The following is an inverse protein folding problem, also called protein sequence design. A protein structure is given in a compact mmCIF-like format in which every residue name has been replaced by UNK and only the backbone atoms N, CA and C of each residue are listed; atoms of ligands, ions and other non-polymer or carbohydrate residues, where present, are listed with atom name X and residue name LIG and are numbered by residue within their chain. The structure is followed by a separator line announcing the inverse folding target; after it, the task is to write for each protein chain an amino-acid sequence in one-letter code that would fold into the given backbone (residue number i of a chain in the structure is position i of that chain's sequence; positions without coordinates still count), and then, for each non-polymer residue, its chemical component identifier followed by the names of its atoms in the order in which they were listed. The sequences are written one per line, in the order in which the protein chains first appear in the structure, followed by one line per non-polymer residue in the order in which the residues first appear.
data_IF_959457133899
#
_entry.id   IF_959457133899
#
_cell.length_a   1.000
_cell.length_b   1.000
_cell.length_c   1.000
_cell.angle_alpha   90.00
_cell.angle_beta   90.00
_cell.angle_gamma   90.00
#
_symmetry.space_group_name_H-M   'P 1'
#
loop_
_entity.id
_entity.type
_entity.pdbx_description
1 polymer ?
#
# COMPACT_ATOMS: atom_id res chain seq x y z
N UNK A 1 23.96 13.40 16.61
CA UNK A 1 22.32 12.39 15.64
C UNK A 1 22.07 11.40 16.08
N UNK A 2 21.16 11.55 17.68
CA UNK A 2 20.60 9.78 17.56
C UNK A 2 19.66 9.41 16.81
N UNK A 3 20.44 8.79 16.56
CA UNK A 3 19.83 7.24 15.73
C UNK A 3 18.77 6.53 17.01
N UNK A 4 17.28 7.35 16.76
CA UNK A 4 16.50 6.50 17.78
C UNK A 4 16.40 4.88 17.39
N UNK A 5 17.27 4.40 17.70
CA UNK A 5 16.90 2.56 17.72
C UNK A 5 15.69 2.24 18.06
N UNK A 6 14.27 2.18 17.23
CA UNK A 6 12.83 1.65 17.37
C UNK A 6 13.63 0.29 17.74
N UNK A 7 13.43 -0.04 19.04
CA UNK A 7 13.34 -1.48 19.44
C UNK A 7 12.25 -2.32 18.93
N UNK A 8 12.25 -3.10 18.03
CA UNK A 8 10.76 -3.41 17.92
C UNK A 8 10.70 -4.71 18.87
N UNK A 9 10.07 -4.39 19.97
CA UNK A 9 9.71 -5.53 20.67
C UNK A 9 8.81 -7.01 20.19
N UNK A 10 8.29 -7.93 20.23
CA UNK A 10 7.81 -8.91 19.34
C UNK A 10 7.61 -8.97 18.02
N UNK A 11 7.43 -10.24 17.59
CA UNK A 11 7.19 -9.88 16.08
C UNK A 11 6.58 -9.60 15.25
N UNK A 12 6.47 -8.73 14.14
CA UNK A 12 5.00 -8.01 13.72
C UNK A 12 3.74 -8.65 13.53
N UNK A 13 2.95 -8.57 13.82
CA UNK A 13 1.35 -9.45 13.19
C UNK A 13 0.68 -8.44 12.65
N UNK A 14 -0.23 -9.20 11.62
CA UNK A 14 -1.02 -8.34 10.30
C UNK A 14 -2.22 -8.44 10.92
N UNK A 15 -3.47 -7.49 11.35
CA UNK A 15 -5.17 -7.87 11.44
C UNK A 15 -5.82 -6.91 10.52
N UNK A 16 -7.03 -7.50 10.98
CA UNK A 16 -8.15 -6.34 10.75
C UNK A 16 -8.07 -4.91 11.01
N UNK A 17 -8.30 -3.74 10.36
CA UNK A 17 -8.72 -2.77 10.68
C UNK A 17 -9.63 -2.48 11.09
N UNK A 18 -9.67 -1.87 12.60
CA UNK A 18 -11.20 -1.21 12.88
C UNK A 18 -10.92 0.15 13.11
N UNK A 19 -12.53 0.24 13.06
CA UNK A 19 -13.04 2.00 12.67
C UNK A 19 -11.83 2.98 13.98
N UNK A 20 -11.43 2.66 14.90
CA UNK A 20 -10.60 2.95 15.72
C UNK A 20 -9.55 3.33 15.89
N UNK A 21 -8.45 2.49 14.80
CA UNK A 21 -7.60 2.45 14.25
C UNK A 21 -6.93 3.56 12.94
N UNK A 22 -8.54 4.35 12.38
CA UNK A 22 -8.06 4.47 11.05
C UNK A 22 -7.19 6.03 10.92
N UNK A 23 -7.23 6.44 12.32
CA UNK A 23 -6.00 7.36 12.56
C UNK A 23 -4.73 7.54 12.26
N UNK A 24 -4.43 6.30 12.82
CA UNK A 24 -3.08 5.38 13.15
C UNK A 24 -3.07 5.49 11.73
N UNK A 25 -3.56 4.49 10.94
CA UNK A 25 -3.53 4.51 9.28
C UNK A 25 -3.28 5.18 8.65
N UNK A 26 -4.44 5.97 8.81
CA UNK A 26 -3.81 7.63 7.94
C UNK A 26 -2.41 8.09 7.83
N UNK A 27 -1.78 8.26 9.54
CA UNK A 27 -0.56 8.49 9.66
C UNK A 27 0.43 7.58 8.83
N UNK A 28 0.12 6.56 9.02
CA UNK A 28 1.08 5.55 8.42
C UNK A 28 1.02 5.99 6.71
N UNK A 29 0.41 5.56 5.98
CA UNK A 29 -0.07 6.20 4.68
C UNK A 29 0.34 7.36 4.37
N UNK A 30 0.03 8.45 5.02
CA UNK A 30 0.51 10.01 4.86
C UNK A 30 2.32 9.85 4.83
N UNK A 31 2.84 9.72 6.28
CA UNK A 31 4.19 9.47 6.50
C UNK A 31 4.80 8.63 5.19
N UNK A 32 4.31 7.33 4.92
CA UNK A 32 4.86 6.48 3.64
C UNK A 32 4.52 7.11 2.10
N UNK A 33 3.19 8.01 1.80
CA UNK A 33 3.36 8.44 0.76
C UNK A 33 4.33 9.59 0.61
N UNK A 34 4.59 10.36 1.72
CA UNK A 34 5.07 11.62 1.36
C UNK A 34 6.24 11.98 1.04
N UNK A 35 6.74 10.48 0.85
CA UNK A 35 8.05 10.02 0.47
C UNK A 35 8.57 10.02 -0.88
N UNK A 36 7.33 9.62 -1.28
CA UNK A 36 7.16 9.34 -2.88
C UNK A 36 6.51 10.92 -3.38
N UNK A 37 5.93 11.17 -2.84
CA UNK A 37 5.78 12.52 -3.50
C UNK A 37 6.80 13.64 -3.33
N UNK A 38 7.35 13.76 -2.45
CA UNK A 38 9.07 14.57 -2.30
C UNK A 38 9.95 13.89 -3.49
N UNK A 39 10.01 12.21 -3.77
CA UNK A 39 10.89 12.03 -4.45
C UNK A 39 10.15 12.46 -6.67
N UNK A 40 8.79 12.42 -6.34
CA UNK A 40 8.50 12.62 -7.95
C UNK A 40 8.03 14.34 -7.88
N UNK A 41 7.76 15.43 -7.02
CA UNK A 41 7.67 16.66 -7.38
C UNK A 41 6.38 16.52 -7.23
N UNK A 42 5.26 15.37 -6.29
CA UNK A 42 3.98 16.10 -6.29
C UNK A 42 3.11 16.85 -4.79
N UNK A 43 2.73 17.73 -5.78
CA UNK A 43 1.88 18.40 -4.59
C UNK A 43 0.37 18.13 -4.63
N UNK A 44 -0.24 19.35 -3.84
CA UNK A 44 -1.39 19.43 -3.92
C UNK A 44 -2.17 20.60 -5.57
N UNK A 45 -1.51 21.07 -5.96
CA UNK A 45 -1.46 22.06 -6.70
C UNK A 45 -1.61 20.99 -8.40
N UNK A 46 -0.36 20.32 -8.07
CA UNK A 46 -0.40 19.23 -9.63
C UNK A 46 -0.82 17.88 -9.34
N UNK A 47 -1.13 17.17 -8.15
CA UNK A 47 -1.52 15.89 -8.14
C UNK A 47 -1.94 16.03 -6.56
N UNK A 48 -3.52 16.64 -6.50
CA UNK A 48 -4.65 16.70 -5.49
C UNK A 48 -4.64 15.13 -4.67
N UNK A 49 -5.14 14.97 -6.15
CA UNK A 49 -5.51 13.25 -5.14
C UNK A 49 -4.95 12.62 -4.67
N UNK A 50 -3.51 12.65 -5.12
CA UNK A 50 -2.69 11.56 -4.25
C UNK A 50 -2.46 11.12 -3.28
N UNK A 51 -2.11 10.18 -2.96
CA UNK A 51 -2.32 9.54 -1.29
C UNK A 51 -1.74 10.10 -0.20
N UNK A 52 -0.48 10.86 -0.25
CA UNK A 52 -0.10 11.28 0.98
C UNK A 52 -1.24 12.74 1.15
N UNK A 53 -2.10 12.97 0.56
CA UNK A 53 -2.85 13.81 1.02
C UNK A 53 -4.47 13.89 1.06
N UNK A 54 -3.93 12.26 1.13
CA UNK A 54 -5.71 11.66 1.26
C UNK A 54 -6.49 11.73 2.25
N UNK A 55 -7.69 12.59 2.65
CA UNK A 55 -8.55 12.51 3.31
C UNK A 55 -8.82 11.21 4.39
N UNK A 56 -8.90 11.73 5.65
CA UNK A 56 -9.69 10.27 6.28
C UNK A 56 -10.94 10.02 6.25
N UNK A 57 -11.99 10.10 5.63
CA UNK A 57 -13.33 9.94 4.94
C UNK A 57 -12.93 9.30 3.91
N UNK A 58 -11.82 8.73 3.50
CA UNK A 58 -11.74 7.94 2.32
C UNK A 58 -11.37 6.80 2.50
N UNK A 59 -10.84 6.34 3.91
CA UNK A 59 -10.18 5.52 4.64
C UNK A 59 -12.04 5.29 5.75
N UNK A 60 -12.93 5.79 5.66
CA UNK A 60 -14.14 5.49 6.52
C UNK A 60 -14.64 4.91 5.76
N UNK A 61 -15.03 5.68 4.13
CA UNK A 61 -15.71 5.13 3.08
C UNK A 61 -15.53 3.83 2.47
N UNK A 62 -13.99 3.17 2.70
CA UNK A 62 -13.46 1.88 1.76
C UNK A 62 -13.87 0.90 3.19
N UNK A 63 -14.00 1.40 4.02
CA UNK A 63 -14.38 0.59 5.51
C UNK A 63 -16.04 0.12 4.82
N UNK A 64 -16.51 1.19 4.94
CA UNK A 64 -18.17 1.24 4.65
C UNK A 64 -18.68 0.40 3.26
N UNK A 65 -17.79 0.06 2.56
CA UNK A 65 -18.09 -0.54 1.32
C UNK A 65 -17.43 -1.94 1.26
N UNK A 66 -16.77 -1.97 2.56
CA UNK A 66 -16.42 -3.63 2.77
C UNK A 66 -14.57 -3.95 2.43
N UNK A 67 -14.47 -3.23 2.09
CA UNK A 67 -12.70 -2.94 1.59
C UNK A 67 -12.79 -3.86 2.74
N UNK A 68 -11.63 -4.75 2.52
CA UNK A 68 -9.93 -5.65 3.40
C UNK A 68 -9.29 -4.67 3.52
N UNK A 69 -9.18 -4.36 5.07
CA UNK A 69 -8.24 -3.49 5.81
C UNK A 69 -7.43 -3.77 6.58
N UNK A 70 -5.77 -3.97 6.34
CA UNK A 70 -5.32 -4.77 7.11
C UNK A 70 -4.17 -3.67 7.31
N UNK A 71 -3.85 -4.00 9.10
CA UNK A 71 -2.68 -3.26 9.51
C UNK A 71 -1.60 -4.50 10.05
N UNK A 72 -0.70 -3.92 9.79
CA UNK A 72 0.61 -4.32 10.41
C UNK A 72 1.54 -3.67 11.79
N UNK A 73 1.66 -4.54 12.87
CA UNK A 73 1.41 -4.03 13.81
C UNK A 73 2.57 -4.60 14.92
N UNK A 74 3.51 -3.81 15.25
CA UNK A 74 4.51 -4.33 16.25
C UNK A 74 4.38 -3.97 17.35
N UNK A 75 3.88 -4.68 18.37
CA UNK A 75 3.47 -4.26 19.83
C UNK A 75 1.96 -3.54 19.62
N UNK A 76 1.53 -2.39 19.99
CA UNK A 76 1.01 -1.95 20.21
C UNK A 76 0.49 -1.01 18.57
N UNK A 77 1.71 -0.57 18.29
CA UNK A 77 1.52 0.50 16.79
C UNK A 77 1.76 -0.12 15.79
N UNK A 78 0.65 0.72 15.10
CA UNK A 78 0.51 0.40 13.81
C UNK A 78 2.18 0.88 12.79
N UNK A 79 2.62 0.18 12.34
CA UNK A 79 3.58 -0.04 11.49
C UNK A 79 3.51 0.22 9.80
N UNK A 80 2.56 -0.60 9.23
CA UNK A 80 2.18 -0.87 8.09
C UNK A 80 0.50 -0.70 7.78
N UNK A 81 0.45 -0.75 6.52
CA UNK A 81 -1.26 -0.47 6.05
C UNK A 81 -1.07 -0.80 4.59
N UNK A 82 -2.17 -2.04 4.46
CA UNK A 82 -2.45 -2.58 3.40
C UNK A 82 -3.99 -2.45 2.94
N UNK A 83 -4.85 -2.36 1.61
CA UNK A 83 -6.08 -2.74 1.95
C UNK A 83 -6.51 -3.47 0.27
N UNK A 84 -7.53 -4.28 0.01
CA UNK A 84 -8.11 -4.70 -1.02
C UNK A 84 -9.08 -4.50 -0.83
N UNK A 85 -9.81 -4.41 -2.20
CA UNK A 85 -11.27 -4.14 -3.04
C UNK A 85 -11.34 -5.02 -3.97
N UNK A 86 -12.65 -5.77 -3.90
CA UNK A 86 -12.88 -7.18 -5.29
C UNK A 86 -13.46 -6.23 -6.18
N UNK A 87 -12.13 -6.92 -7.55
CA UNK A 87 -13.18 -5.63 -8.91
C UNK A 87 -14.12 -7.10 -9.48
N UNK A 88 -13.90 -8.39 -9.42
CA UNK A 88 -14.80 -8.95 -9.59
C UNK A 88 -14.25 -10.99 -8.66
N UNK A 89 -15.27 -12.02 -9.54
CA UNK A 89 -15.16 -12.88 -8.50
C UNK A 89 -13.36 -13.64 -8.17
N UNK A 90 -12.70 -13.09 -9.01
CA UNK A 90 -11.84 -13.57 -9.62
C UNK A 90 -10.12 -12.84 -9.13
N UNK A 91 -10.68 -11.78 -8.86
CA UNK A 91 -9.23 -10.27 -8.82
C UNK A 91 -9.82 -9.43 -7.82
N UNK A 92 -8.82 -9.05 -7.35
CA UNK A 92 -8.78 -8.06 -6.31
C UNK A 92 -7.73 -6.87 -6.80
N UNK A 93 -7.94 -5.58 -6.26
CA UNK A 93 -7.18 -4.48 -6.08
C UNK A 93 -6.40 -4.13 -4.75
N UNK A 94 -4.76 -4.04 -4.77
CA UNK A 94 -4.36 -4.00 -3.68
C UNK A 94 -4.24 -2.21 -3.55
N UNK A 95 -4.53 -1.82 -2.92
CA UNK A 95 -4.35 -0.51 -2.53
C UNK A 95 -3.26 0.45 -1.37
N UNK A 96 -2.48 1.34 -1.13
CA UNK A 96 -1.90 1.88 -0.79
C UNK A 96 -1.01 0.73 0.88
N UNK A 97 -0.29 0.35 0.00
CA UNK A 97 0.74 -0.27 0.21
C UNK A 97 1.36 0.48 1.26
N UNK A 98 1.67 0.37 2.33
CA UNK A 98 2.57 1.63 3.14
C UNK A 98 3.30 0.89 4.46
N UNK A 99 4.64 1.32 4.43
CA UNK A 99 5.55 0.97 5.64
C UNK A 99 5.92 2.05 5.80
N UNK A 100 5.91 2.70 7.27
CA UNK A 100 6.46 3.85 8.14
C UNK A 100 7.87 3.67 7.02
N UNK A 101 8.52 5.29 6.59
CA UNK A 101 9.79 5.01 6.28
C UNK A 101 10.92 4.65 6.64
N UNK A 102 10.98 4.70 8.39
CA UNK A 102 12.41 4.26 9.20
C UNK A 102 12.34 2.83 8.89
N UNK A 103 11.05 1.89 9.06
CA UNK A 103 11.26 1.16 9.24
C UNK A 103 11.13 0.11 7.98
N UNK A 104 11.62 0.76 6.66
CA UNK A 104 11.58 0.17 5.25
C UNK A 104 13.04 -0.98 5.15
N UNK A 105 12.86 -1.38 4.67
CA UNK A 105 14.08 -2.53 3.92
C UNK A 105 14.51 -3.53 5.44
N UNK A 106 13.79 -3.53 6.50
CA UNK A 106 13.35 -4.94 7.09
C UNK A 106 12.42 -6.06 6.33
N UNK A 107 11.95 -6.60 5.62
CA UNK A 107 10.97 -6.76 4.77
C UNK A 107 9.53 -6.69 5.28
N UNK A 108 9.48 -5.87 5.83
CA UNK A 108 7.69 -5.61 6.17
C UNK A 108 7.16 -5.26 4.97
N UNK A 109 7.21 -4.60 3.99
CA UNK A 109 6.57 -5.04 2.57
C UNK A 109 6.09 -6.18 2.20
N UNK A 110 7.07 -6.89 2.50
CA UNK A 110 7.08 -8.60 1.75
C UNK A 110 6.19 -9.15 2.28
N UNK A 111 6.08 -9.12 3.88
CA UNK A 111 5.26 -9.60 4.92
C UNK A 111 3.86 -9.05 4.50
N UNK A 112 3.56 -8.03 4.61
CA UNK A 112 1.94 -7.07 3.95
C UNK A 112 1.75 -8.27 2.59
N UNK A 113 2.66 -8.11 1.57
CA UNK A 113 2.27 -8.46 0.20
C UNK A 113 2.15 -9.97 0.16
N UNK A 114 2.97 -10.66 0.69
CA UNK A 114 2.68 -12.07 1.16
C UNK A 114 1.03 -12.72 1.65
N UNK A 115 1.03 -11.98 2.82
CA UNK A 115 -0.29 -12.00 3.38
C UNK A 115 -1.52 -11.38 2.63
N UNK A 116 -1.68 -10.71 1.48
CA UNK A 116 -2.60 -9.87 0.09
C UNK A 116 -2.36 -10.92 -0.48
N UNK A 117 -1.55 -11.77 -0.76
CA UNK A 117 -1.44 -12.89 -1.73
C UNK A 117 -2.30 -13.93 -1.19
N UNK A 118 -2.22 -14.40 -0.11
CA UNK A 118 -2.84 -15.58 0.83
C UNK A 118 -4.34 -15.17 1.68
N UNK A 119 -4.41 -13.62 1.48
CA UNK A 119 -5.67 -13.70 1.79
C UNK A 119 -6.52 -13.46 -0.01
N UNK A 120 -6.06 -13.17 -0.57
CA UNK A 120 -7.01 -12.90 -2.06
C UNK A 120 -7.15 -14.39 -2.16
N UNK A 121 -6.45 -15.43 -2.24
CA UNK A 121 -6.60 -16.93 -2.54
C UNK A 121 -7.62 -17.76 -1.58
N UNK A 122 -7.48 -17.15 0.02
CA UNK A 122 -8.76 -17.53 0.91
C UNK A 122 -10.23 -17.15 0.44
N UNK A 123 -9.75 -15.84 -0.35
CA UNK A 123 -11.20 -14.99 -0.41
C UNK A 123 -12.12 -15.85 -2.16
N UNK A 124 -10.95 -16.70 -2.39
CA UNK A 124 -11.54 -17.54 -3.92
C UNK A 124 -10.67 -16.86 -5.13
N UNK A 125 -9.87 -15.66 -4.95
CA UNK A 125 -9.38 -14.64 -5.80
C UNK A 125 -8.17 -15.29 -6.31
N UNK A 126 -7.47 -15.24 -7.88
CA UNK A 126 -6.27 -15.94 -7.93
C UNK A 126 -5.25 -14.99 -8.61
N UNK A 127 -6.32 -13.17 -8.67
CA UNK A 127 -5.39 -11.76 -9.66
C UNK A 127 -5.13 -11.03 -8.34
N UNK A 128 -4.62 -10.21 -8.17
CA UNK A 128 -4.30 -8.90 -7.86
C UNK A 128 -3.50 -7.98 -8.57
N UNK A 129 -4.11 -6.87 -8.84
CA UNK A 129 -4.04 -6.20 -9.86
C UNK A 129 -3.73 -4.74 -8.52
N UNK A 130 -2.26 -4.08 -9.06
CA UNK A 130 -1.65 -2.73 -8.98
C UNK A 130 -1.38 -1.79 -10.03
N UNK A 131 -1.67 -0.49 -9.26
CA UNK A 131 -1.43 0.58 -10.01
C UNK A 131 0.29 1.37 -9.50
N UNK A 132 1.48 1.82 -9.83
CA UNK A 132 2.42 2.58 -9.54
C UNK A 132 2.79 4.20 -10.31
N UNK A 133 3.82 4.82 -10.22
CA UNK A 133 4.18 5.48 -10.58
C UNK A 133 5.22 4.70 -11.95
N UNK A 134 5.23 4.57 -12.96
CA UNK A 134 5.81 3.64 -13.89
C UNK A 134 7.24 4.28 -14.00
N UNK A 135 7.62 5.91 -13.23
CA UNK A 135 9.05 6.11 -12.96
C UNK A 135 9.66 6.08 -11.82
N UNK A 136 9.17 5.18 -11.02
CA UNK A 136 9.24 4.46 -9.84
C UNK A 136 9.66 3.41 -10.12
N UNK A 137 11.16 3.28 -10.87
CA UNK A 137 11.91 1.66 -11.28
C UNK A 137 12.37 0.90 -10.07
N UNK A 138 12.53 1.71 -8.94
CA UNK A 138 12.63 0.77 -7.76
C UNK A 138 11.78 -0.11 -7.35
N UNK A 139 10.47 0.33 -6.94
CA UNK A 139 9.08 -0.05 -7.00
C UNK A 139 8.84 -0.97 -7.84
N UNK A 140 8.94 -1.07 -8.93
CA UNK A 140 8.54 -1.34 -9.98
C UNK A 140 9.08 -2.83 -10.05
N UNK A 141 10.21 -2.63 -10.06
CA UNK A 141 11.26 -3.96 -10.05
C UNK A 141 11.24 -4.97 -8.75
N UNK A 142 10.61 -4.16 -7.33
CA UNK A 142 10.28 -4.91 -6.48
C UNK A 142 8.90 -5.68 -6.49
N UNK A 143 8.34 -5.32 -7.39
CA UNK A 143 7.32 -6.03 -7.48
C UNK A 143 7.07 -6.88 -8.22
N UNK A 144 7.84 -6.97 -9.17
CA UNK A 144 8.43 -7.55 -10.12
C UNK A 144 9.37 -9.07 -9.09
N UNK A 145 10.04 -8.81 -8.44
CA UNK A 145 10.64 -9.64 -7.41
C UNK A 145 9.66 -10.84 -6.98
N UNK A 146 8.75 -10.09 -6.76
CA UNK A 146 7.84 -10.52 -5.80
C UNK A 146 6.91 -11.42 -6.65
N UNK A 147 7.09 -11.70 -8.25
CA UNK A 147 5.87 -12.53 -8.77
C UNK A 147 4.79 -11.67 -9.51
N UNK A 148 4.92 -10.33 -9.56
CA UNK A 148 4.27 -9.56 -10.23
C UNK A 148 4.79 -9.23 -11.73
N UNK A 149 4.06 -9.43 -12.91
CA UNK A 149 4.40 -8.95 -14.43
C UNK A 149 3.82 -7.84 -14.70
N UNK A 150 4.34 -6.81 -15.20
CA UNK A 150 3.97 -5.73 -15.78
C UNK A 150 3.22 -5.40 -17.03
N UNK A 151 2.29 -5.22 -17.19
CA UNK A 151 0.82 -4.98 -17.72
C UNK A 151 0.63 -4.07 -19.37
N UNK A 152 1.45 -3.05 -18.50
CA UNK A 152 1.11 -1.76 -19.31
C UNK A 152 1.35 -0.66 -18.74
N UNK A 153 0.88 0.65 -18.98
CA UNK A 153 0.87 1.87 -19.04
C UNK A 153 0.03 2.63 -19.66
N UNK A 154 -0.56 4.20 -18.75
CA UNK A 154 -1.20 4.97 -19.60
C UNK A 154 -0.82 6.27 -18.64
N UNK A 155 -0.56 7.38 -20.32
CA UNK A 155 -0.87 8.60 -19.08
C UNK A 155 -1.76 8.96 -18.99
N UNK A 156 -1.69 10.22 -18.44
CA UNK A 156 -3.44 11.06 -18.03
C UNK A 156 -2.82 12.29 -17.88
N UNK A 157 -3.75 12.73 -18.71
CA UNK A 157 -3.16 14.57 -18.74
C UNK A 157 -3.45 15.26 -17.76
N UNK A 158 -3.90 15.22 -16.24
CA UNK A 158 -4.09 15.37 -15.46
C UNK A 158 -3.00 15.07 -14.21
N UNK A 159 -2.15 13.84 -14.86
CA UNK A 159 -1.41 13.33 -13.75
C UNK A 159 0.15 13.78 -14.39
N UNK A 160 0.96 14.21 -13.36
CA UNK A 160 2.86 15.01 -13.53
C UNK A 160 3.48 13.44 -13.96
N UNK A 161 2.70 12.22 -14.18
CA UNK A 161 3.62 10.90 -14.23
C UNK A 161 2.74 10.08 -14.83
N UNK A 162 3.34 9.31 -15.19
CA UNK A 162 2.50 7.63 -16.17
C UNK A 162 2.59 6.89 -14.96
N UNK A 163 0.70 6.35 -14.95
CA UNK A 163 0.59 5.58 -14.36
C UNK A 163 1.25 4.41 -14.85
N UNK A 164 1.58 3.07 -14.32
CA UNK A 164 2.02 1.84 -14.74
C UNK A 164 0.88 0.74 -13.87
N UNK A 165 1.28 -0.50 -14.13
CA UNK A 165 0.19 -1.32 -13.91
C UNK A 165 1.15 -3.01 -13.72
N UNK A 166 0.97 -3.38 -13.39
CA UNK A 166 1.19 -5.23 -12.14
C UNK A 166 0.35 -5.79 -12.26
N UNK A 167 0.23 -7.29 -12.28
CA UNK A 167 -0.38 -8.13 -11.78
C UNK A 167 0.41 -9.60 -11.29
N UNK A 168 -0.11 -9.96 -10.17
CA UNK A 168 0.20 -11.06 -9.71
C UNK A 168 -0.72 -11.70 -10.22
N UNK A 169 -0.36 -13.22 -10.51
CA UNK A 169 -1.67 -14.13 -10.41
C UNK A 169 -1.22 -15.46 -9.82
N UNK A 170 -2.22 -16.01 -9.23
CA UNK A 170 -1.73 -16.97 -8.21
C UNK A 170 -2.10 -18.67 -8.49
N UNK A 171 -1.55 -19.48 -8.48
CA UNK A 171 -1.79 -20.84 -9.20
C UNK A 171 -2.12 -21.77 -8.04
#
# INVERSE_FOLDING_TARGET
MCKSNVVLGADPIIREVNKNDLNECLEVIHQSFSTVAEQFGLTKENCPKHTSFMPIYFLETQMNWGWHMFALCSSEKIIGYMSLSKEDDNTFELHNLAVLPELRHNGYGKILLDYAKDKVKLLGGSKIKIGIIEESTVLKNWYIANGFAHTGTKKFDHLPFTSGYLEWIGG
#
